data_IF_538903978875
#
_entry.id   IF_538903978875
#
_cell.length_a   1.000
_cell.length_b   1.000
_cell.length_c   1.000
_cell.angle_alpha   90.00
_cell.angle_beta   90.00
_cell.angle_gamma   90.00
#
_symmetry.space_group_name_H-M   'P 1'
#
loop_
_entity.id
_entity.type
_entity.pdbx_description
1 polymer ?
#
# COMPACT_ATOMS: atom_id res chain seq x y z
N UNK A 1 -5.52 -26.61 -27.26
CA UNK A 1 -5.98 -24.95 -26.97
C UNK A 1 -4.63 -24.37 -26.14
N UNK A 2 -4.29 -23.36 -26.57
CA UNK A 2 -3.26 -22.72 -25.45
C UNK A 2 -4.23 -22.08 -25.01
N UNK A 3 -4.08 -21.35 -23.24
CA UNK A 3 -4.50 -21.13 -22.61
C UNK A 3 -4.34 -19.20 -22.89
N UNK A 4 -5.45 -18.24 -22.46
CA UNK A 4 -4.87 -16.98 -22.45
C UNK A 4 -4.52 -16.65 -21.82
N UNK A 5 -3.37 -15.93 -21.77
CA UNK A 5 -2.62 -15.50 -20.71
C UNK A 5 -2.23 -14.45 -20.12
N UNK A 6 -2.46 -14.20 -19.10
CA UNK A 6 -3.27 -13.03 -17.75
C UNK A 6 -2.30 -12.78 -16.78
N UNK A 7 -2.30 -12.05 -16.35
CA UNK A 7 -2.20 -11.42 -15.56
C UNK A 7 -2.85 -10.77 -14.18
N UNK A 8 -2.70 -10.83 -12.84
CA UNK A 8 -4.33 -10.83 -11.66
C UNK A 8 -3.72 -9.78 -10.81
N UNK A 9 -4.45 -8.53 -10.85
CA UNK A 9 -4.61 -7.53 -9.86
C UNK A 9 -5.74 -8.03 -8.70
N UNK A 10 -4.63 -8.03 -7.45
CA UNK A 10 -5.71 -8.76 -6.20
C UNK A 10 -5.13 -7.99 -4.78
N UNK A 11 -6.20 -7.84 -3.98
CA UNK A 11 -5.55 -7.54 -2.95
C UNK A 11 -5.32 -8.57 -1.59
N UNK A 12 -4.33 -8.35 -0.53
CA UNK A 12 -3.88 -9.09 0.35
C UNK A 12 -4.64 -10.05 1.49
N UNK A 13 -5.88 -10.28 0.91
CA UNK A 13 -6.57 -11.14 1.95
C UNK A 13 -6.29 -12.61 1.44
N UNK A 14 -6.73 -13.61 1.93
CA UNK A 14 -6.70 -14.71 2.19
C UNK A 14 -7.38 -15.53 0.87
N UNK A 15 -8.51 -15.08 0.96
CA UNK A 15 -9.64 -14.65 -0.36
C UNK A 15 -9.19 -14.38 -1.69
N UNK A 16 -8.37 -13.62 -1.84
CA UNK A 16 -8.04 -13.06 -3.03
C UNK A 16 -7.13 -14.08 -3.58
N UNK A 17 -6.28 -14.52 -2.86
CA UNK A 17 -5.13 -15.63 -3.19
C UNK A 17 -5.77 -16.59 -3.74
N UNK A 18 -6.87 -17.70 -2.94
CA UNK A 18 -7.62 -18.44 -3.43
C UNK A 18 -8.66 -18.47 -4.80
N UNK A 19 -8.65 -17.28 -4.86
CA UNK A 19 -9.29 -16.73 -6.00
C UNK A 19 -8.01 -17.13 -7.30
N UNK A 20 -6.88 -16.18 -7.57
CA UNK A 20 -5.89 -15.78 -8.14
C UNK A 20 -5.48 -17.92 -8.44
N UNK A 21 -5.82 -18.73 -7.33
CA UNK A 21 -5.28 -19.84 -7.45
C UNK A 21 -6.39 -20.16 -8.46
N UNK A 22 -7.66 -20.14 -8.52
CA UNK A 22 -8.29 -21.12 -8.79
C UNK A 22 -8.83 -20.86 -10.10
N UNK A 23 -8.39 -19.09 -11.00
CA UNK A 23 -7.81 -18.52 -12.12
C UNK A 23 -7.41 -19.44 -13.12
N UNK A 24 -5.94 -20.54 -12.28
CA UNK A 24 -4.83 -21.04 -12.86
C UNK A 24 -5.71 -22.28 -13.87
N UNK A 25 -7.10 -22.49 -13.31
CA UNK A 25 -7.33 -23.75 -14.19
C UNK A 25 -7.68 -23.20 -15.84
N UNK A 26 -8.05 -21.83 -15.74
CA UNK A 26 -8.90 -21.55 -16.66
C UNK A 26 -8.05 -20.92 -17.56
N UNK A 27 -6.76 -20.36 -17.10
CA UNK A 27 -6.12 -19.28 -17.44
C UNK A 27 -4.28 -19.52 -17.45
N UNK A 28 -4.03 -19.35 -18.42
CA UNK A 28 -2.16 -19.17 -18.09
C UNK A 28 -1.72 -17.73 -17.42
N UNK A 29 -1.54 -18.36 -16.07
CA UNK A 29 -1.32 -16.89 -15.25
C UNK A 29 0.23 -16.72 -14.91
N UNK A 30 0.11 -15.76 -15.76
CA UNK A 30 2.10 -15.61 -15.89
C UNK A 30 2.58 -14.34 -14.57
N UNK A 31 1.40 -14.01 -14.19
CA UNK A 31 2.12 -12.61 -12.99
C UNK A 31 0.44 -12.71 -12.10
N UNK A 32 1.20 -11.79 -11.28
CA UNK A 32 0.31 -11.63 -9.77
C UNK A 32 0.73 -10.98 -9.11
N UNK A 33 0.08 -9.03 -9.02
CA UNK A 33 0.22 -8.26 -8.66
C UNK A 33 -0.78 -7.98 -7.52
N UNK A 34 -0.21 -7.69 -6.16
CA UNK A 34 -0.62 -7.48 -5.05
C UNK A 34 -0.79 -6.22 -4.40
N UNK A 35 -1.39 -5.68 -3.31
CA UNK A 35 -1.53 -4.55 -2.64
C UNK A 35 -0.08 -4.99 -1.91
N UNK A 36 0.63 -3.57 -1.72
CA UNK A 36 1.63 -3.52 -0.32
C UNK A 36 0.84 -3.95 1.34
N UNK A 37 1.85 -4.87 1.52
CA UNK A 37 1.30 -5.33 2.79
C UNK A 37 1.48 -4.01 3.80
N UNK A 38 2.27 -3.09 3.86
CA UNK A 38 2.43 -2.10 4.47
C UNK A 38 1.30 -1.26 4.06
N UNK A 39 0.93 -0.12 5.44
CA UNK A 39 0.40 0.73 4.92
C UNK A 39 1.04 1.61 4.84
N UNK A 40 0.84 2.45 3.29
CA UNK A 40 1.55 3.39 2.74
C UNK A 40 1.43 4.61 3.91
N UNK A 41 0.34 5.20 3.88
CA UNK A 41 0.49 5.93 5.32
C UNK A 41 1.18 5.91 6.49
N UNK A 42 1.63 4.71 7.07
CA UNK A 42 1.78 4.59 8.46
C UNK A 42 3.19 5.03 7.80
N UNK A 43 3.86 4.22 7.06
CA UNK A 43 5.34 4.25 6.23
C UNK A 43 5.94 5.57 5.79
N UNK A 44 4.93 6.90 5.27
CA UNK A 44 4.92 8.05 5.29
C UNK A 44 4.91 8.84 6.37
N UNK A 45 4.72 8.33 6.87
CA UNK A 45 4.77 9.32 8.62
C UNK A 45 6.27 9.49 9.30
N UNK A 46 6.64 8.40 9.73
CA UNK A 46 7.71 8.54 9.39
C UNK A 46 9.25 8.33 8.53
N UNK A 47 8.97 8.51 7.33
CA UNK A 47 10.02 8.44 6.54
C UNK A 47 10.47 9.77 5.58
N UNK A 48 8.74 10.59 5.95
CA UNK A 48 9.02 11.87 4.89
C UNK A 48 9.34 12.98 5.66
N UNK A 49 10.56 13.06 5.53
CA UNK A 49 11.05 14.63 6.06
C UNK A 49 10.26 16.01 6.15
N UNK A 50 9.33 16.00 4.56
CA UNK A 50 8.52 16.81 4.38
C UNK A 50 6.95 17.04 5.73
N UNK A 51 6.98 15.86 6.06
CA UNK A 51 6.13 15.58 7.25
C UNK A 51 6.64 15.77 8.79
N UNK A 52 7.87 15.61 8.82
CA UNK A 52 8.32 16.00 9.81
C UNK A 52 8.84 16.89 10.00
N UNK A 53 9.26 18.18 8.83
CA UNK A 53 9.13 19.14 9.28
C UNK A 53 7.99 20.25 9.35
N UNK A 54 7.01 19.64 8.70
CA UNK A 54 5.40 20.31 8.74
C UNK A 54 5.19 20.26 10.59
N UNK A 55 5.24 18.85 10.84
CA UNK A 55 4.99 18.51 12.07
C UNK A 55 6.01 19.70 13.05
N UNK A 56 6.93 19.40 13.68
CA UNK A 56 7.70 20.54 13.65
C UNK A 56 7.38 22.07 13.94
N UNK A 57 7.03 22.71 12.71
CA UNK A 57 6.42 24.24 12.55
C UNK A 57 5.67 23.99 13.24
N UNK A 58 4.73 23.26 13.07
CA UNK A 58 3.32 23.72 14.04
C UNK A 58 3.25 23.46 15.64
N UNK A 59 4.72 22.54 15.77
CA UNK A 59 4.61 22.09 17.22
C UNK A 59 5.08 23.51 17.73
N UNK A 60 6.20 24.23 17.38
CA UNK A 60 6.97 25.39 17.14
C UNK A 60 6.12 26.35 17.48
N UNK A 61 5.11 26.70 16.65
CA UNK A 61 4.08 27.38 16.70
C UNK A 61 3.13 27.38 18.01
N UNK A 62 2.71 26.71 18.18
CA UNK A 62 1.66 26.20 19.33
C UNK A 62 2.91 26.76 20.97
N UNK A 63 4.33 25.91 20.88
CA UNK A 63 4.74 26.65 21.62
C UNK A 63 5.23 28.06 22.09
N UNK A 64 5.23 28.91 20.69
CA UNK A 64 5.20 30.08 20.90
C UNK A 64 3.93 30.88 21.42
N UNK A 65 2.51 30.34 21.43
CA UNK A 65 1.34 31.22 21.63
C UNK A 65 1.31 30.83 23.14
N UNK A 66 1.55 29.62 23.89
CA UNK A 66 1.70 29.63 25.64
C UNK A 66 2.77 30.43 25.78
N UNK A 67 3.40 30.78 25.24
CA UNK A 67 4.49 32.26 25.99
C UNK A 67 3.45 33.67 25.75
N UNK A 68 2.54 33.63 26.50
CA UNK A 68 2.08 35.07 26.69
C UNK A 68 1.30 35.67 28.08
#
# INVERSE_FOLDING_TARGET
MDKLKVVVLTGNENRHRYYAKVMCDSFDVVGLITEPNDDYFVTQSSDSELMIRNLLFHYVKNIRIMKV
#
